data_IF_949051431208
#
_entry.id   IF_949051431208
#
_cell.length_a   1.000
_cell.length_b   1.000
_cell.length_c   1.000
_cell.angle_alpha   90.00
_cell.angle_beta   90.00
_cell.angle_gamma   90.00
#
_symmetry.space_group_name_H-M   'P 1'
#
loop_
_entity.id
_entity.type
_entity.pdbx_description
1 polymer ?
#
# COMPACT_ATOMS: atom_id res chain seq x y z
N UNK A 1 -12.01 18.92 21.84
CA UNK A 1 -13.01 18.68 20.74
C UNK A 1 -11.69 17.73 20.45
N UNK A 2 -12.20 16.08 20.33
CA UNK A 2 -11.36 15.56 19.95
C UNK A 2 -11.24 14.89 18.55
N UNK A 3 -9.79 15.51 18.16
CA UNK A 3 -9.58 15.30 16.72
C UNK A 3 -9.62 13.84 16.65
N UNK A 4 -10.78 13.43 16.00
CA UNK A 4 -10.83 12.30 15.22
C UNK A 4 -10.09 11.57 13.89
N UNK A 5 -9.41 12.59 13.52
CA UNK A 5 -8.60 12.62 12.37
C UNK A 5 -7.36 12.54 12.42
N UNK A 6 -6.61 11.87 12.75
CA UNK A 6 -4.92 12.15 12.67
C UNK A 6 -4.26 12.25 11.19
N UNK A 7 -3.51 13.08 10.88
CA UNK A 7 -3.06 13.70 9.75
C UNK A 7 -1.50 13.82 9.96
N UNK A 8 -1.08 13.33 8.71
CA UNK A 8 0.37 13.37 8.71
C UNK A 8 0.97 14.85 8.87
N UNK A 9 1.78 14.73 9.67
CA UNK A 9 3.18 16.44 10.22
C UNK A 9 3.86 16.39 9.10
N UNK A 10 4.66 15.36 8.58
CA UNK A 10 5.44 15.19 7.43
C UNK A 10 5.30 14.68 6.35
N UNK A 11 6.35 15.75 5.42
CA UNK A 11 6.19 15.32 3.76
C UNK A 11 6.26 13.66 3.91
N UNK A 12 7.02 13.10 4.43
CA UNK A 12 7.69 11.15 4.56
C UNK A 12 6.08 10.83 5.26
N UNK A 13 5.67 11.55 5.83
CA UNK A 13 4.41 10.62 6.21
C UNK A 13 3.11 10.83 5.96
N UNK A 14 3.22 11.88 4.77
CA UNK A 14 2.12 12.34 3.19
C UNK A 14 2.85 11.07 2.48
N UNK A 15 3.92 11.24 2.16
CA UNK A 15 4.08 10.16 0.91
C UNK A 15 3.79 8.49 1.32
N UNK A 16 3.95 8.19 2.49
CA UNK A 16 3.73 6.76 2.81
C UNK A 16 1.90 6.87 2.58
N UNK A 17 0.98 7.36 2.94
CA UNK A 17 -0.23 7.48 3.23
C UNK A 17 -0.68 7.73 1.90
N UNK A 18 0.34 8.23 0.95
CA UNK A 18 -0.29 8.18 -0.81
C UNK A 18 -0.17 6.89 -1.07
N UNK A 19 1.44 6.26 -0.86
CA UNK A 19 1.52 5.24 -1.62
C UNK A 19 0.32 3.86 -1.44
N UNK A 20 0.46 4.22 0.80
CA UNK A 20 -0.71 2.64 0.79
C UNK A 20 -2.39 3.45 -0.18
N UNK A 21 -2.63 4.60 0.00
CA UNK A 21 -4.12 4.99 -0.65
C UNK A 21 -4.11 4.48 -1.72
N UNK A 22 -3.30 4.59 -3.17
CA UNK A 22 -2.46 4.07 -4.41
C UNK A 22 -2.57 2.61 -4.39
N UNK A 23 -1.89 1.61 -3.20
CA UNK A 23 -2.03 0.63 -3.27
C UNK A 23 -3.77 -0.07 -3.33
N UNK A 24 -4.54 0.55 -2.48
CA UNK A 24 -5.90 0.30 -2.36
C UNK A 24 -6.67 0.36 -3.21
N UNK A 25 -6.07 2.01 -4.46
CA UNK A 25 -6.79 1.97 -5.40
C UNK A 25 -6.63 0.73 -6.48
N UNK A 26 -5.82 0.09 -6.89
CA UNK A 26 -5.03 -0.32 -7.39
C UNK A 26 -5.73 -2.32 -7.20
N UNK A 27 -6.61 -1.93 -6.45
CA UNK A 27 -7.04 -3.36 -5.63
C UNK A 27 -8.91 -3.03 -5.67
N UNK A 28 -9.33 -1.61 -6.38
CA UNK A 28 -10.48 -1.48 -7.20
C UNK A 28 -10.66 -1.89 -8.42
N UNK A 29 -12.58 -2.26 -8.73
CA UNK A 29 -12.72 -3.12 -9.61
C UNK A 29 -12.39 -2.68 -10.87
N UNK A 30 -12.43 -1.17 -11.05
CA UNK A 30 -11.68 -0.68 -12.64
C UNK A 30 -10.59 -0.96 -12.91
N UNK A 31 -9.58 -1.04 -11.76
CA UNK A 31 -8.20 -1.43 -12.01
C UNK A 31 -8.22 -2.87 -12.41
N UNK A 32 -8.79 -4.01 -11.67
CA UNK A 32 -8.64 -5.10 -11.36
C UNK A 32 -9.29 -5.31 -12.67
N UNK A 33 -10.55 -4.81 -13.40
CA UNK A 33 -10.66 -5.22 -14.65
C UNK A 33 -9.92 -4.94 -16.15
N UNK A 34 -9.19 -3.72 -16.03
CA UNK A 34 -8.34 -3.91 -17.02
C UNK A 34 -6.85 -5.19 -17.22
N UNK A 35 -6.84 -5.85 -15.80
CA UNK A 35 -5.70 -6.97 -15.66
C UNK A 35 -6.12 -8.03 -15.46
N UNK A 36 -7.47 -8.30 -15.56
CA UNK A 36 -7.89 -9.70 -15.67
C UNK A 36 -8.39 -10.07 -17.34
N UNK A 37 -7.31 -10.50 -17.62
CA UNK A 37 -7.20 -11.23 -18.53
C UNK A 37 -6.89 -12.58 -18.64
N UNK A 38 -7.45 -13.49 -19.49
CA UNK A 38 -7.49 -14.86 -19.53
C UNK A 38 -5.78 -15.54 -19.77
N UNK A 39 -5.00 -14.73 -19.83
CA UNK A 39 -3.80 -14.69 -20.23
C UNK A 39 -3.45 -15.49 -18.37
N UNK A 40 -2.78 -16.91 -18.78
CA UNK A 40 -1.90 -17.36 -17.00
C UNK A 40 -0.80 -17.17 -17.32
N UNK A 41 -0.11 -16.95 -16.20
CA UNK A 41 1.55 -16.82 -15.90
C UNK A 41 1.57 -17.78 -15.14
N UNK A 42 2.80 -18.25 -15.73
CA UNK A 42 3.18 -19.28 -14.30
C UNK A 42 1.79 -20.83 -14.05
N UNK A 43 1.18 -20.63 -14.86
CA UNK A 43 0.10 -21.59 -14.22
C UNK A 43 -1.23 -20.59 -13.69
N UNK A 44 -1.09 -19.34 -12.61
CA UNK A 44 -1.74 -18.32 -12.50
C UNK A 44 -2.28 -17.75 -13.43
N UNK A 45 -3.67 -17.14 -13.04
CA UNK A 45 -4.24 -16.19 -13.47
C UNK A 45 -3.75 -14.76 -13.21
N UNK A 46 -3.15 -13.78 -13.63
CA UNK A 46 -2.98 -12.61 -13.58
C UNK A 46 -3.33 -12.12 -12.29
N UNK A 47 -4.59 -12.38 -12.26
CA UNK A 47 -5.70 -11.42 -10.92
C UNK A 47 -4.90 -11.89 -9.85
N UNK A 48 -4.59 -13.24 -9.65
CA UNK A 48 -3.55 -14.01 -8.70
C UNK A 48 -2.24 -12.89 -8.05
N UNK A 49 -1.35 -13.31 -9.50
CA UNK A 49 -0.22 -12.38 -9.56
C UNK A 49 -0.13 -11.32 -9.09
N UNK A 50 -1.47 -10.06 -9.88
CA UNK A 50 -1.29 -8.97 -9.52
C UNK A 50 -1.74 -8.54 -7.91
N UNK A 51 -2.94 -9.19 -7.07
CA UNK A 51 -3.09 -9.54 -5.87
C UNK A 51 -2.35 -9.73 -4.69
N UNK A 52 -1.17 -10.74 -5.22
CA UNK A 52 0.01 -10.79 -4.70
C UNK A 52 0.96 -9.50 -4.62
N UNK A 53 1.32 -8.84 -5.22
CA UNK A 53 1.50 -7.74 -5.80
C UNK A 53 0.94 -6.58 -4.71
N UNK A 54 -0.12 -6.36 -5.06
CA UNK A 54 -0.83 -5.47 -4.06
C UNK A 54 -0.47 -5.88 -2.45
N UNK A 55 -0.74 -6.92 -2.03
CA UNK A 55 -0.04 -7.40 -0.57
C UNK A 55 1.23 -7.51 0.00
N UNK A 56 2.16 -7.52 -1.00
CA UNK A 56 3.28 -7.55 -0.40
C UNK A 56 3.86 -6.11 -0.71
N UNK A 57 3.08 -4.91 -1.09
CA UNK A 57 3.63 -3.42 -1.57
C UNK A 57 3.00 -2.88 -0.22
N UNK A 58 1.65 -3.54 0.22
CA UNK A 58 1.19 -3.06 1.59
C UNK A 58 1.92 -3.27 2.60
N UNK A 59 2.29 -4.38 2.68
CA UNK A 59 3.60 -5.15 3.90
C UNK A 59 4.20 -4.16 3.83
N UNK A 60 5.46 -3.95 2.94
CA UNK A 60 6.32 -3.08 2.32
C UNK A 60 5.95 -1.67 2.96
N UNK A 61 5.27 -1.43 2.75
CA UNK A 61 4.86 0.12 3.41
C UNK A 61 4.58 0.01 4.13
N UNK A 62 4.13 -0.99 5.23
CA UNK A 62 3.93 -0.84 6.89
C UNK A 62 5.28 -1.25 7.39
N UNK A 63 6.52 -1.95 6.58
CA UNK A 63 7.82 -2.35 7.23
C UNK A 63 8.17 -0.87 7.41
N UNK A 64 8.07 -0.29 6.37
CA UNK A 64 9.12 1.10 6.03
C UNK A 64 8.05 2.11 7.19
N UNK A 65 7.37 2.32 6.97
CA UNK A 65 6.59 3.38 8.53
C UNK A 65 6.84 2.38 9.96
N UNK A 66 6.89 1.38 10.02
CA UNK A 66 7.66 0.90 11.59
C UNK A 66 9.11 1.14 11.66
N UNK A 67 9.89 0.57 10.90
CA UNK A 67 11.30 1.11 10.79
C UNK A 67 11.20 2.65 10.86
N UNK A 68 10.56 3.53 10.52
CA UNK A 68 10.90 4.96 10.64
C UNK A 68 10.50 5.44 11.45
N UNK A 69 9.16 5.04 12.08
CA UNK A 69 8.69 5.54 13.40
C UNK A 69 10.10 4.70 14.21
N UNK A 70 10.23 3.83 14.04
CA UNK A 70 11.43 3.72 15.18
C UNK A 70 12.49 4.51 15.49
N UNK A 71 13.55 4.81 14.43
CA UNK A 71 13.79 5.45 13.89
C UNK A 71 13.93 6.93 14.99
N UNK A 72 12.91 7.49 14.22
CA UNK A 72 12.33 8.67 15.04
C UNK A 72 11.98 8.67 16.55
N UNK A 73 11.61 7.61 17.01
CA UNK A 73 11.62 7.21 18.54
C UNK A 73 12.87 7.53 19.44
N UNK A 74 14.29 7.48 18.81
CA UNK A 74 15.77 6.63 19.22
C UNK A 74 16.46 7.63 19.09
N UNK A 75 16.25 8.64 18.52
CA UNK A 75 16.33 10.40 18.52
C UNK A 75 15.96 11.20 19.42
N UNK A 76 14.89 11.00 20.07
CA UNK A 76 14.10 11.57 21.19
C UNK A 76 14.90 10.95 22.67
#
# INVERSE_FOLDING_TARGET
>A
MKHFVVRPRSGMGWTLTLTFVALIALGLWPVIGWLNQPRLWLGLPWIAVWTYLIVLGCWLVMLIANRWLKASSHDD
#
